data_IF_270151620767
#
_entry.id   IF_270151620767
#
_cell.length_a   1.000
_cell.length_b   1.000
_cell.length_c   1.000
_cell.angle_alpha   90.00
_cell.angle_beta   90.00
_cell.angle_gamma   90.00
#
_symmetry.space_group_name_H-M   'P 1'
#
loop_
_entity.id
_entity.type
_entity.pdbx_description
1 polymer ?
#
# COMPACT_ATOMS: atom_id res chain seq x y z
N UNK A 1 14.93 -21.07 19.07
CA UNK A 1 13.97 -21.91 17.78
C UNK A 1 12.89 -21.92 17.50
N UNK A 2 12.23 -23.49 18.34
CA UNK A 2 11.06 -23.88 18.35
C UNK A 2 9.87 -22.66 19.01
N UNK A 3 11.03 -22.34 19.95
CA UNK A 3 10.07 -21.22 20.38
C UNK A 3 9.65 -19.83 19.64
N UNK A 4 11.03 -19.34 19.06
CA UNK A 4 10.13 -18.66 18.25
C UNK A 4 8.89 -19.06 17.02
N UNK A 5 8.96 -20.10 16.37
CA UNK A 5 8.14 -20.27 15.56
C UNK A 5 6.79 -20.57 16.06
N UNK A 6 6.80 -20.94 17.72
CA UNK A 6 5.83 -21.11 18.17
C UNK A 6 5.19 -19.38 18.54
N UNK A 7 5.71 -18.87 18.77
CA UNK A 7 5.27 -17.48 18.80
C UNK A 7 4.66 -16.89 17.44
N UNK A 8 5.83 -17.22 16.53
CA UNK A 8 5.33 -16.78 14.94
C UNK A 8 4.09 -17.73 15.12
N UNK A 9 3.36 -18.53 15.21
CA UNK A 9 2.33 -19.08 15.25
C UNK A 9 1.23 -18.59 15.52
N UNK A 10 1.35 -18.31 16.94
CA UNK A 10 0.19 -17.83 17.71
C UNK A 10 0.19 -16.56 17.66
N UNK A 11 0.46 -15.90 17.34
CA UNK A 11 0.51 -14.39 17.27
C UNK A 11 0.69 -13.49 16.24
N UNK A 12 1.11 -12.31 16.73
CA UNK A 12 1.47 -11.23 15.57
C UNK A 12 2.80 -11.33 15.67
N UNK A 13 3.72 -11.70 16.41
CA UNK A 13 5.00 -11.88 16.39
C UNK A 13 4.80 -13.28 15.19
N UNK A 14 4.01 -13.81 15.22
CA UNK A 14 3.78 -15.19 14.24
C UNK A 14 5.18 -15.11 13.18
N UNK A 15 4.94 -14.12 12.82
CA UNK A 15 5.69 -14.04 11.65
C UNK A 15 6.99 -13.72 11.84
N UNK A 16 7.35 -13.32 12.84
CA UNK A 16 8.99 -12.96 12.77
C UNK A 16 10.04 -13.39 12.66
N UNK A 17 10.02 -14.93 12.73
CA UNK A 17 10.90 -15.75 11.99
C UNK A 17 10.34 -15.84 10.37
N UNK A 18 9.38 -16.43 10.53
CA UNK A 18 8.81 -16.80 9.02
C UNK A 18 9.15 -15.41 8.42
N UNK A 19 9.16 -14.43 8.88
CA UNK A 19 9.23 -12.96 8.10
C UNK A 19 10.49 -12.99 7.65
N UNK A 20 11.47 -13.38 8.14
CA UNK A 20 12.74 -13.53 8.00
C UNK A 20 13.03 -13.98 6.88
N UNK A 21 12.70 -15.56 6.87
CA UNK A 21 13.03 -16.03 5.96
C UNK A 21 11.82 -15.93 4.54
N UNK A 22 10.62 -15.46 5.04
CA UNK A 22 10.23 -15.19 3.93
C UNK A 22 10.54 -13.69 3.51
N UNK A 23 10.99 -12.84 4.50
CA UNK A 23 11.61 -11.65 3.81
C UNK A 23 13.14 -11.41 2.95
N UNK A 24 13.67 -12.83 3.12
CA UNK A 24 15.39 -13.20 2.41
C UNK A 24 14.98 -13.17 1.23
N UNK A 25 13.90 -14.34 0.70
CA UNK A 25 13.20 -14.52 -0.27
C UNK A 25 12.77 -13.96 -0.92
N UNK A 26 11.61 -12.75 -0.10
CA UNK A 26 11.07 -11.93 -1.03
C UNK A 26 11.93 -11.07 -1.09
N UNK A 27 13.17 -10.65 -0.89
CA UNK A 27 13.97 -8.91 -1.29
C UNK A 27 14.88 -10.13 -1.90
N UNK A 28 15.20 -10.77 -2.05
CA UNK A 28 16.19 -11.29 -3.05
C UNK A 28 15.05 -11.50 -4.39
N UNK A 29 13.66 -11.92 -4.72
CA UNK A 29 12.90 -11.24 -5.67
C UNK A 29 12.74 -9.88 -5.96
N UNK A 30 12.37 -8.82 -5.12
CA UNK A 30 12.60 -8.04 -5.25
C UNK A 30 13.96 -6.89 -5.81
N UNK A 31 14.73 -7.45 -5.18
CA UNK A 31 16.18 -7.17 -5.73
C UNK A 31 16.37 -7.28 -7.06
N UNK A 32 15.48 -8.70 -7.65
CA UNK A 32 15.94 -9.03 -9.32
C UNK A 32 15.18 -8.15 -9.71
N UNK A 33 14.37 -7.57 -9.59
CA UNK A 33 13.20 -6.57 -10.20
C UNK A 33 13.75 -5.62 -10.03
N UNK A 34 14.21 -5.37 -9.30
CA UNK A 34 14.87 -3.67 -8.95
C UNK A 34 16.45 -3.36 -9.80
N UNK A 35 16.56 -4.83 -9.76
CA UNK A 35 18.32 -4.61 -11.13
C UNK A 35 17.49 -4.69 -11.85
N UNK A 36 16.43 -5.03 -12.54
CA UNK A 36 16.21 -5.33 -14.09
C UNK A 36 15.32 -4.12 -14.44
N UNK A 37 14.74 -3.48 -13.69
CA UNK A 37 14.00 -2.44 -13.93
C UNK A 37 13.84 -1.27 -13.14
N UNK A 38 14.87 -1.03 -12.17
CA UNK A 38 14.81 0.19 -11.61
C UNK A 38 12.92 0.04 -10.90
N UNK A 39 12.51 -0.69 -10.78
CA UNK A 39 11.17 -0.82 -9.88
C UNK A 39 11.24 -1.28 -9.45
N UNK A 40 10.30 -1.30 -8.17
CA UNK A 40 10.26 -2.70 -7.33
C UNK A 40 9.49 -3.43 -6.91
N UNK A 41 8.42 -1.91 -6.20
CA UNK A 41 7.50 -2.55 -5.64
C UNK A 41 5.93 -1.34 -6.24
N UNK A 42 4.56 -2.08 -6.83
CA UNK A 42 4.40 -0.87 -7.17
C UNK A 42 3.02 -0.77 -6.16
N UNK A 43 2.71 0.08 -6.08
CA UNK A 43 1.34 0.25 -4.84
C UNK A 43 0.17 0.79 -5.84
N UNK A 44 -0.45 -0.20 -5.91
CA UNK A 44 -1.86 0.10 -6.47
C UNK A 44 -2.84 0.77 -5.12
N UNK A 45 -3.85 1.03 -5.49
CA UNK A 45 -5.17 1.48 -4.69
C UNK A 45 -6.63 1.21 -5.32
N UNK A 46 -7.49 1.61 -4.39
CA UNK A 46 -8.95 0.96 -4.89
C UNK A 46 -9.68 2.67 -4.37
N UNK A 47 -8.70 4.00 -4.56
CA UNK A 47 -9.27 4.94 -4.23
C UNK A 47 -10.71 5.33 -5.48
N UNK A 48 -10.29 5.33 -6.82
CA UNK A 48 -11.58 5.34 -7.55
C UNK A 48 -12.44 4.68 -7.38
N UNK A 49 -12.42 3.32 -7.12
CA UNK A 49 -13.79 2.62 -7.06
C UNK A 49 -14.20 2.98 -5.81
N UNK A 50 -13.59 3.39 -4.60
CA UNK A 50 -14.41 3.95 -3.54
C UNK A 50 -15.59 5.07 -3.95
N UNK A 51 -14.32 5.87 -4.40
CA UNK A 51 -14.71 6.73 -4.49
C UNK A 51 -16.05 7.22 -5.37
N UNK A 52 -16.16 6.08 -6.48
CA UNK A 52 -17.32 6.12 -7.03
C UNK A 52 -18.34 5.68 -6.79
N UNK A 53 -17.94 4.36 -5.87
CA UNK A 53 -19.56 3.97 -5.54
C UNK A 53 -19.62 4.28 -4.22
N UNK A 54 -19.37 5.75 -3.54
CA UNK A 54 -19.74 6.83 -2.59
C UNK A 54 -20.46 7.82 -3.33
N UNK A 55 -20.25 7.77 -4.51
CA UNK A 55 -20.81 9.08 -5.51
C UNK A 55 -19.60 10.52 -5.09
N UNK A 56 -18.53 10.49 -4.96
CA UNK A 56 -17.39 11.58 -4.86
C UNK A 56 -16.76 11.93 -6.17
N UNK A 57 -16.76 12.72 -6.73
CA UNK A 57 -16.05 13.60 -7.58
C UNK A 57 -14.56 13.35 -7.34
N UNK A 58 -13.81 13.44 -7.69
CA UNK A 58 -11.94 13.39 -8.07
C UNK A 58 -11.53 14.74 -7.69
N UNK A 59 -12.59 15.93 -7.78
CA UNK A 59 -12.09 17.15 -7.61
C UNK A 59 -12.88 17.29 -5.91
N UNK A 60 -13.62 16.85 -5.73
CA UNK A 60 -13.88 16.96 -4.56
C UNK A 60 -13.22 16.27 -3.01
N UNK A 61 -13.03 15.26 -3.60
CA UNK A 61 -11.95 14.20 -3.15
C UNK A 61 -10.52 15.22 -3.16
N UNK A 62 -9.90 15.52 -3.66
CA UNK A 62 -8.61 16.63 -3.93
C UNK A 62 -8.98 17.53 -3.25
N UNK A 63 -9.96 18.40 -2.84
CA UNK A 63 -10.06 19.62 -2.27
C UNK A 63 -10.25 19.20 -0.74
N UNK A 64 -10.86 17.87 -0.36
CA UNK A 64 -11.28 17.08 1.25
C UNK A 64 -9.54 16.83 1.59
N UNK A 65 -8.91 16.00 0.58
CA UNK A 65 -7.61 15.77 1.62
C UNK A 65 -6.12 16.88 1.05
N UNK A 66 -6.52 18.23 0.68
CA UNK A 66 -6.09 19.19 0.13
C UNK A 66 -4.30 19.03 -0.67
N UNK A 67 -5.27 18.20 -1.34
CA UNK A 67 -4.36 17.82 -2.77
C UNK A 67 -4.91 18.52 -3.97
N UNK A 68 -4.24 18.47 -5.21
CA UNK A 68 -4.79 18.81 -5.94
C UNK A 68 -5.58 17.88 -7.12
N UNK A 69 -6.63 17.65 -7.78
CA UNK A 69 -7.05 17.22 -8.49
C UNK A 69 -5.48 16.30 -9.70
N UNK A 70 -5.23 16.86 -10.37
CA UNK A 70 -4.14 16.52 -11.08
C UNK A 70 -3.68 15.33 -10.21
N UNK A 71 -3.28 15.71 -9.10
CA UNK A 71 -2.22 14.44 -7.81
C UNK A 71 -3.38 13.21 -8.10
N UNK A 72 -4.31 13.70 -7.41
CA UNK A 72 -5.04 13.11 -7.36
C UNK A 72 -5.57 11.79 -8.40
N UNK A 73 -5.69 12.45 -10.04
CA UNK A 73 -5.82 11.74 -10.88
C UNK A 73 -4.72 11.01 -10.90
N UNK A 74 -3.11 11.63 -10.73
CA UNK A 74 -2.32 10.43 -11.49
C UNK A 74 -1.88 9.35 -10.27
N UNK A 75 -1.91 9.26 -8.94
CA UNK A 75 -2.24 8.24 -7.83
C UNK A 75 -3.56 7.48 -8.20
N UNK A 76 -4.51 7.25 -8.78
CA UNK A 76 -5.44 6.61 -9.31
C UNK A 76 -4.90 5.84 -10.12
N UNK A 77 -4.49 6.43 -10.96
CA UNK A 77 -4.09 5.70 -12.24
C UNK A 77 -2.49 4.64 -12.42
N UNK A 78 -2.33 5.13 -11.06
CA UNK A 78 -0.78 4.09 -10.74
C UNK A 78 0.36 4.89 -11.81
N UNK A 79 0.52 6.48 -12.05
CA UNK A 79 1.12 7.09 -12.61
C UNK A 79 2.42 7.70 -11.63
N UNK A 80 2.11 7.86 -10.58
CA UNK A 80 2.61 8.67 -9.17
C UNK A 80 2.45 7.57 -8.13
N UNK A 81 3.61 7.73 -7.19
CA UNK A 81 3.22 6.61 -6.17
C UNK A 81 3.07 7.72 -5.23
N UNK A 82 1.75 6.76 -4.25
CA UNK A 82 1.22 8.15 -3.26
C UNK A 82 2.96 8.23 -2.25
N UNK A 83 2.64 9.33 -1.59
CA UNK A 83 3.46 10.00 -0.15
C UNK A 83 2.92 9.02 1.05
N UNK A 84 2.88 8.91 1.97
CA UNK A 84 2.66 8.52 3.22
C UNK A 84 1.69 9.83 3.78
N UNK A 85 2.02 10.45 3.71
CA UNK A 85 1.10 11.75 4.20
C UNK A 85 -0.52 11.87 3.20
N UNK A 86 -0.47 11.30 2.07
CA UNK A 86 -1.08 11.00 1.45
C UNK A 86 -2.12 10.05 1.56
N UNK A 87 -1.87 8.72 1.63
CA UNK A 87 -1.93 7.31 2.01
C UNK A 87 -3.11 8.26 3.37
N UNK A 88 -2.04 8.41 4.75
CA UNK A 88 -3.01 8.88 5.34
C UNK A 88 -3.92 9.50 5.21
N UNK A 89 -4.10 10.83 4.69
CA UNK A 89 -4.99 11.71 4.63
C UNK A 89 -6.34 10.90 3.80
N UNK A 90 -6.18 10.29 3.03
CA UNK A 90 -7.17 9.36 1.96
C UNK A 90 -7.99 8.71 2.49
N UNK A 91 -6.91 7.53 3.62
CA UNK A 91 -7.49 6.61 4.35
C UNK A 91 -8.72 7.28 5.51
N UNK A 92 -7.71 8.27 6.38
CA UNK A 92 -8.50 9.04 6.99
C UNK A 92 -10.29 9.52 6.52
N UNK A 93 -9.87 9.86 5.66
CA UNK A 93 -11.04 10.55 4.92
C UNK A 93 -12.09 9.46 4.34
N UNK A 94 -11.61 8.31 3.73
CA UNK A 94 -12.27 7.24 3.82
C UNK A 94 -13.07 6.49 5.06
N UNK A 95 -12.22 6.80 6.18
CA UNK A 95 -12.32 6.06 7.19
C UNK A 95 -12.52 4.55 7.08
N UNK A 96 -11.06 4.08 6.77
CA UNK A 96 -10.79 3.22 5.91
C UNK A 96 -9.33 2.75 6.92
N UNK A 97 -8.73 1.20 6.31
CA UNK A 97 -7.79 1.28 7.10
C UNK A 97 -6.64 1.38 5.97
N UNK A 98 -5.36 2.18 5.75
CA UNK A 98 -4.54 2.44 5.10
C UNK A 98 -4.53 1.01 3.85
N UNK A 99 -3.90 -0.20 4.33
CA UNK A 99 -4.38 -1.58 3.95
C UNK A 99 -5.57 -1.36 3.09
N UNK A 100 -6.55 -1.13 3.44
CA UNK A 100 -7.46 -1.33 2.94
C UNK A 100 -7.58 -0.73 1.53
N UNK A 101 -7.19 0.34 0.92
CA UNK A 101 -7.22 1.28 0.31
C UNK A 101 -6.01 1.27 -0.66
N UNK A 102 -4.69 0.88 -0.44
CA UNK A 102 -3.63 0.63 -0.61
C UNK A 102 -2.89 -0.59 -0.88
N UNK A 103 -2.29 -1.27 -1.72
CA UNK A 103 -1.89 -2.46 -1.82
C UNK A 103 -0.47 -2.19 -2.44
N UNK A 104 0.55 -3.50 -2.18
CA UNK A 104 1.81 -3.66 -2.53
C UNK A 104 1.54 -4.56 -3.51
N UNK A 105 1.94 -4.32 -5.04
CA UNK A 105 2.15 -5.66 -5.54
C UNK A 105 3.39 -6.49 -5.82
N UNK A 106 3.55 -7.74 -5.02
CA UNK A 106 4.67 -8.68 -5.52
C UNK A 106 4.70 -9.31 -6.48
#
# INVERSE_FOLDING_TARGET
MLLLLQDIVNNKHKSFLLDTLFCIMTIRKYRNIELKEGIFMAVTNNIREIREQRGIYQDDLAAAIGYSTKTVGRIERGDSTPSAQFMLRISKYFNMLVEDVFHVED
#
